data_IF_221095509467
#
_entry.id   IF_221095509467
#
_cell.length_a   1.000
_cell.length_b   1.000
_cell.length_c   1.000
_cell.angle_alpha   90.00
_cell.angle_beta   90.00
_cell.angle_gamma   90.00
#
_symmetry.space_group_name_H-M   'P 1'
#
loop_
_entity.id
_entity.type
_entity.pdbx_description
1 polymer ?
#
# COMPACT_ATOMS: atom_id res chain seq x y z
N UNK A 1 -22.22 -2.98 17.73
CA UNK A 1 -22.19 -4.57 18.15
C UNK A 1 -21.86 -5.36 16.35
N UNK A 2 -21.14 -5.59 15.68
CA UNK A 2 -21.63 -6.16 14.30
C UNK A 2 -21.44 -7.62 14.88
N UNK A 3 -22.92 -7.80 14.53
CA UNK A 3 -23.30 -9.59 14.97
C UNK A 3 -22.74 -10.28 14.14
N UNK A 4 -22.12 -11.44 14.10
CA UNK A 4 -21.55 -12.30 12.77
C UNK A 4 -22.23 -12.61 11.43
N UNK A 5 -21.64 -11.75 10.57
CA UNK A 5 -22.40 -11.43 9.24
C UNK A 5 -21.33 -12.61 8.53
N UNK A 6 -22.04 -13.56 8.30
CA UNK A 6 -21.64 -14.91 7.33
C UNK A 6 -21.51 -14.22 5.81
N UNK A 7 -20.96 -12.89 5.76
CA UNK A 7 -20.99 -12.38 4.32
C UNK A 7 -19.58 -11.55 4.06
N UNK A 8 -18.54 -11.33 4.67
CA UNK A 8 -17.52 -10.68 4.78
C UNK A 8 -16.87 -10.82 3.20
N UNK A 9 -17.19 -11.84 2.07
CA UNK A 9 -16.94 -12.41 1.16
C UNK A 9 -17.26 -11.11 0.04
N UNK A 10 -18.76 -11.58 -0.17
CA UNK A 10 -19.30 -10.30 -0.88
C UNK A 10 -19.45 -8.99 -0.28
N UNK A 11 -18.82 -8.58 1.00
CA UNK A 11 -18.38 -7.27 1.71
C UNK A 11 -17.75 -6.59 0.39
N UNK A 12 -16.70 -7.36 0.40
CA UNK A 12 -15.58 -7.47 -0.30
C UNK A 12 -15.64 -7.12 -1.73
N UNK A 13 -16.42 -8.10 -2.20
CA UNK A 13 -16.36 -8.52 -3.61
C UNK A 13 -16.57 -6.78 -4.36
N UNK A 14 -17.82 -6.63 -3.44
CA UNK A 14 -19.13 -5.23 -3.81
C UNK A 14 -18.64 -3.77 -3.71
N UNK A 15 -17.62 -3.96 -3.09
CA UNK A 15 -16.38 -2.65 -2.76
C UNK A 15 -16.32 -1.65 -4.20
N UNK A 16 -16.76 -0.17 -3.97
CA UNK A 16 -16.62 0.87 -4.93
C UNK A 16 -15.65 1.00 -5.50
N UNK A 17 -14.94 -0.38 -5.91
CA UNK A 17 -13.27 0.08 -6.34
C UNK A 17 -12.78 1.27 -7.32
N UNK A 18 -13.99 1.42 -8.18
CA UNK A 18 -13.78 2.62 -9.02
C UNK A 18 -13.71 4.19 -8.38
N UNK A 19 -14.74 3.98 -7.22
CA UNK A 19 -15.01 5.14 -6.58
C UNK A 19 -13.53 5.58 -5.84
N UNK A 20 -13.35 4.46 -5.19
CA UNK A 20 -11.77 4.25 -4.24
C UNK A 20 -10.86 5.01 -4.80
N UNK A 21 -10.65 4.77 -6.39
CA UNK A 21 -9.30 5.36 -7.05
C UNK A 21 -9.61 6.28 -7.52
N UNK A 22 -10.44 7.29 -7.83
CA UNK A 22 -11.10 8.59 -8.11
C UNK A 22 -10.79 9.58 -6.66
N UNK A 23 -11.19 8.59 -5.56
CA UNK A 23 -10.85 9.43 -4.18
C UNK A 23 -9.21 9.79 -4.06
N UNK A 24 -8.54 8.70 -4.10
CA UNK A 24 -7.42 8.80 -3.95
C UNK A 24 -6.54 9.43 -5.13
N UNK A 25 -7.14 9.61 -6.77
CA UNK A 25 -6.44 10.11 -7.60
C UNK A 25 -6.95 11.54 -7.12
N UNK A 26 -7.75 12.34 -6.48
CA UNK A 26 -8.28 13.47 -6.38
C UNK A 26 -7.55 14.12 -4.96
N UNK A 27 -7.00 13.56 -4.12
CA UNK A 27 -5.92 13.68 -2.99
C UNK A 27 -4.52 13.67 -3.89
N UNK A 28 -4.00 12.36 -4.25
CA UNK A 28 -2.94 12.69 -4.93
C UNK A 28 -2.39 13.87 -5.98
N UNK A 29 -3.50 14.60 -7.13
CA UNK A 29 -3.37 15.60 -7.69
C UNK A 29 -3.68 16.86 -7.11
N UNK A 30 -4.16 17.42 -5.67
CA UNK A 30 -3.96 18.09 -4.61
C UNK A 30 -2.62 17.76 -4.10
N UNK A 31 -1.83 17.00 -3.47
CA UNK A 31 -0.69 17.08 -2.85
C UNK A 31 0.44 17.44 -4.65
N UNK A 32 -0.06 17.16 -5.57
CA UNK A 32 1.09 17.58 -6.76
C UNK A 32 0.71 19.08 -7.09
N UNK A 33 -0.12 19.30 -7.09
CA UNK A 33 -0.63 20.93 -7.20
C UNK A 33 -0.02 21.68 -5.84
N UNK A 34 -0.03 21.39 -5.03
CA UNK A 34 0.61 22.12 -3.88
C UNK A 34 2.22 21.96 -3.80
N UNK A 35 2.62 20.79 -4.17
CA UNK A 35 4.14 21.07 -4.06
C UNK A 35 4.56 22.21 -5.53
N UNK A 36 3.85 21.87 -6.60
CA UNK A 36 4.37 22.95 -7.48
C UNK A 36 4.02 24.29 -7.67
N UNK A 37 3.37 24.76 -6.10
CA UNK A 37 3.03 26.28 -5.92
C UNK A 37 4.05 26.08 -4.62
N UNK A 38 4.79 25.37 -3.91
CA UNK A 38 5.66 25.65 -2.96
C UNK A 38 5.11 25.67 -1.53
N UNK A 39 3.76 24.76 -1.84
CA UNK A 39 2.96 25.08 -0.08
C UNK A 39 3.71 23.83 0.18
N UNK A 40 4.46 23.14 0.73
CA UNK A 40 4.76 22.24 1.54
C UNK A 40 4.01 21.47 2.78
N UNK A 41 3.52 22.97 3.18
CA UNK A 41 2.79 22.52 4.95
C UNK A 41 1.28 21.84 4.11
N UNK A 42 0.57 22.17 3.39
CA UNK A 42 -0.17 21.76 2.59
C UNK A 42 0.15 20.02 2.07
N UNK A 43 0.69 19.97 1.82
CA UNK A 43 1.02 18.99 1.09
C UNK A 43 1.41 18.07 1.93
N UNK A 44 2.16 18.47 2.82
CA UNK A 44 2.07 17.52 4.13
C UNK A 44 0.56 16.89 4.82
N UNK A 45 0.04 17.89 4.87
CA UNK A 45 -1.55 17.72 5.48
C UNK A 45 -1.65 16.72 4.75
N UNK A 46 -1.89 17.00 2.78
CA UNK A 46 -2.46 15.69 2.16
C UNK A 46 -1.82 14.35 2.35
N UNK A 47 -0.64 14.27 2.44
CA UNK A 47 -0.03 12.95 2.76
C UNK A 47 -0.44 12.49 3.73
N UNK A 48 -1.04 13.04 5.22
CA UNK A 48 -1.04 12.60 6.22
C UNK A 48 -2.78 11.99 6.05
N UNK A 49 -3.40 13.07 5.57
CA UNK A 49 -4.65 12.39 4.91
C UNK A 49 -4.69 11.34 3.64
N UNK A 50 -4.07 11.14 3.03
CA UNK A 50 -4.13 9.86 2.04
C UNK A 50 -4.03 8.66 3.24
N UNK A 51 -2.93 8.55 3.76
CA UNK A 51 -2.39 7.62 4.96
C UNK A 51 -3.69 7.12 5.66
N UNK A 52 -4.54 8.22 6.21
CA UNK A 52 -5.57 7.78 6.94
C UNK A 52 -7.03 7.56 6.42
N UNK A 53 -7.07 7.55 4.81
CA UNK A 53 -8.02 7.92 3.82
C UNK A 53 -8.48 5.80 4.01
N UNK A 54 -9.75 5.60 3.92
CA UNK A 54 -10.18 4.42 3.78
C UNK A 54 -10.27 3.95 2.63
N UNK A 55 -10.44 4.68 1.70
CA UNK A 55 -10.44 4.40 -0.18
C UNK A 55 -8.87 4.10 -0.20
N UNK A 56 -7.85 4.66 0.05
CA UNK A 56 -6.21 4.50 -0.10
C UNK A 56 -6.08 3.23 0.29
N UNK A 57 -6.18 3.05 2.03
CA UNK A 57 -5.90 1.61 2.63
C UNK A 57 -6.46 0.54 2.20
N UNK A 58 -7.96 0.22 1.57
CA UNK A 58 -8.20 -0.22 0.63
C UNK A 58 -7.89 -1.06 -0.52
N UNK A 59 -7.19 0.00 -1.20
CA UNK A 59 -6.71 0.47 -2.87
C UNK A 59 -5.52 -0.79 -2.26
N UNK A 60 -4.47 -0.27 -0.95
CA UNK A 60 -3.15 -0.51 -0.91
C UNK A 60 -3.15 -2.16 -0.48
N UNK A 61 -4.04 -2.48 0.27
CA UNK A 61 -4.26 -4.26 0.59
C UNK A 61 -4.72 -4.80 -0.46
N UNK A 62 -5.51 -4.24 -1.20
CA UNK A 62 -6.04 -5.10 -2.94
C UNK A 62 -5.06 -5.06 -3.55
N UNK A 63 -3.96 -3.76 -3.84
CA UNK A 63 -2.61 -4.04 -4.80
C UNK A 63 -2.06 -5.24 -3.89
N UNK A 64 -1.89 -5.46 -3.03
CA UNK A 64 -1.18 -6.43 -2.24
C UNK A 64 -1.13 -7.78 -2.64
N UNK A 65 -2.64 -7.72 -2.05
CA UNK A 65 -3.22 -9.19 -2.05
C UNK A 65 -4.07 -9.77 -3.25
N UNK A 66 -4.12 -8.88 -4.02
CA UNK A 66 -4.73 -9.42 -5.31
C UNK A 66 -3.81 -8.98 -6.75
N UNK A 67 -3.47 -7.94 -6.76
CA UNK A 67 -3.06 -7.74 -8.63
C UNK A 67 -1.53 -7.56 -8.56
N UNK A 68 -0.47 -7.71 -7.48
CA UNK A 68 0.62 -7.55 -7.86
C UNK A 68 1.21 -9.18 -8.22
N UNK A 69 2.26 -9.21 -8.86
CA UNK A 69 2.76 -10.89 -8.94
C UNK A 69 3.42 -11.42 -8.09
N UNK A 70 3.48 -10.66 -7.15
CA UNK A 70 4.59 -11.32 -6.05
C UNK A 70 3.73 -11.61 -4.98
N UNK A 71 1.91 -11.47 -5.63
CA UNK A 71 1.04 -11.43 -4.28
C UNK A 71 1.36 -12.57 -3.42
N UNK A 72 1.70 -13.80 -4.17
CA UNK A 72 1.93 -15.13 -3.26
C UNK A 72 3.94 -15.74 -3.23
N UNK A 73 4.39 -14.30 -2.52
CA UNK A 73 5.49 -14.07 -1.20
C UNK A 73 5.24 -14.19 -0.18
N UNK A 74 5.91 -15.36 0.60
CA UNK A 74 5.26 -15.07 1.62
C UNK A 74 6.23 -14.02 2.58
N UNK A 75 6.45 -13.78 3.24
CA UNK A 75 7.24 -12.93 4.73
C UNK A 75 8.06 -13.76 5.89
N UNK A 76 8.19 -13.35 6.83
CA UNK A 76 8.78 -13.66 7.61
C UNK A 76 7.87 -14.83 8.41
N UNK A 77 6.53 -14.28 8.64
CA UNK A 77 5.39 -14.81 8.66
C UNK A 77 5.06 -16.37 8.37
N UNK A 78 5.41 -16.45 7.13
CA UNK A 78 4.97 -17.61 6.61
C UNK A 78 3.39 -17.38 5.12
N UNK A 79 3.10 -16.20 5.49
CA UNK A 79 1.47 -16.11 4.85
C UNK A 79 1.31 -16.00 3.56
N UNK A 80 1.27 -16.20 2.41
CA UNK A 80 0.87 -15.98 1.32
C UNK A 80 -0.01 -15.82 1.03
N UNK A 81 -1.29 -15.71 1.30
CA UNK A 81 -2.66 -15.09 0.88
C UNK A 81 -3.41 -14.71 2.22
N UNK A 82 -4.39 -13.81 2.09
CA UNK A 82 -5.07 -13.25 3.11
C UNK A 82 -6.72 -13.67 2.81
N UNK A 83 -7.84 -14.34 3.26
CA UNK A 83 -9.10 -14.30 3.44
C UNK A 83 -9.37 -12.83 3.43
N UNK A 84 -11.11 -12.98 2.97
CA UNK A 84 -11.17 -11.57 2.85
C UNK A 84 -11.48 -10.51 4.23
N UNK A 85 -11.95 -11.81 5.69
CA UNK A 85 -12.07 -10.76 6.45
C UNK A 85 -10.49 -10.47 6.81
N UNK A 86 -9.39 -11.22 6.59
CA UNK A 86 -7.97 -10.43 7.22
C UNK A 86 -7.58 -9.17 6.10
N UNK A 87 -8.28 -9.62 5.13
CA UNK A 87 -7.63 -7.84 4.46
C UNK A 87 -8.61 -6.69 5.00
N UNK A 88 -9.87 -6.99 5.20
CA UNK A 88 -10.75 -6.02 6.32
C UNK A 88 -9.87 -5.49 7.91
N UNK A 89 -9.40 -6.77 8.11
CA UNK A 89 -9.00 -6.53 9.35
C UNK A 89 -7.18 -6.04 9.15
N UNK A 90 -6.66 -6.40 8.25
CA UNK A 90 -5.63 -5.43 7.28
C UNK A 90 -5.53 -4.29 7.15
N UNK A 91 -6.50 -3.63 6.80
CA UNK A 91 -7.16 -2.42 6.85
C UNK A 91 -7.63 -1.52 7.97
N UNK A 92 -8.04 -2.21 8.79
CA UNK A 92 -8.10 -1.25 10.27
C UNK A 92 -6.90 -1.36 10.95
N UNK A 93 -5.90 -2.06 10.70
CA UNK A 93 -4.44 -1.88 11.16
C UNK A 93 -3.82 -0.73 10.82
N UNK A 94 -4.32 -1.09 9.15
CA UNK A 94 -3.34 0.27 8.88
C UNK A 94 -3.41 1.88 9.34
N UNK A 95 -4.89 1.59 9.85
CA UNK A 95 -5.47 2.74 10.32
C UNK A 95 -5.00 3.34 11.54
N UNK A 96 -5.28 2.35 12.38
CA UNK A 96 -4.76 2.64 13.90
C UNK A 96 -3.40 2.35 14.32
N UNK A 97 -2.01 1.82 13.61
CA UNK A 97 -0.68 1.96 13.30
C UNK A 97 -0.03 3.08 12.51
N UNK A 98 -1.01 3.97 11.93
CA UNK A 98 -0.25 4.40 10.87
C UNK A 98 0.58 5.48 11.44
N UNK A 99 1.04 6.09 12.62
CA UNK A 99 1.55 6.86 13.41
C UNK A 99 2.54 6.05 13.58
N UNK A 100 2.65 5.02 14.18
CA UNK A 100 3.63 4.22 14.75
C UNK A 100 3.90 2.48 14.03
N UNK A 101 3.87 2.56 13.48
CA UNK A 101 3.96 1.24 12.02
C UNK A 101 5.52 0.75 12.33
N UNK A 102 5.27 -1.03 12.77
CA UNK A 102 6.57 -1.73 13.58
C UNK A 102 6.38 -2.36 12.25
N UNK A 103 7.41 -2.23 11.49
CA UNK A 103 7.73 -3.35 10.66
C UNK A 103 8.42 -4.71 10.79
N UNK A 104 7.78 -6.49 10.69
CA UNK A 104 9.14 -7.09 10.73
C UNK A 104 9.99 -7.57 10.21
N UNK A 105 10.66 -8.59 10.81
CA UNK A 105 11.92 -8.73 9.57
C UNK A 105 11.40 -9.33 7.90
N UNK A 106 12.60 -9.18 7.27
CA UNK A 106 12.56 -9.36 5.86
C UNK A 106 12.60 -11.06 5.75
N UNK A 107 12.33 -11.67 4.92
CA UNK A 107 12.92 -13.12 4.76
C UNK A 107 13.75 -13.17 2.87
N UNK A 108 14.67 -13.85 3.51
CA UNK A 108 15.97 -13.77 2.59
C UNK A 108 15.43 -15.02 1.53
N UNK A 109 15.94 -14.66 0.72
CA UNK A 109 15.37 -15.68 -0.58
C UNK A 109 16.50 -15.66 -1.89
N UNK A 110 17.70 -16.77 -1.91
CA UNK A 110 18.27 -16.91 -3.04
C UNK A 110 17.62 -17.35 -4.01
N UNK A 111 18.04 -16.48 -5.28
CA UNK A 111 17.85 -16.65 -6.67
C UNK A 111 18.89 -16.70 -7.19
N UNK A 112 19.39 -17.96 -8.26
CA UNK A 112 20.61 -18.36 -8.42
C UNK A 112 20.44 -17.53 -9.45
N UNK A 113 21.83 -16.73 -10.18
CA UNK A 113 22.35 -15.89 -11.55
C UNK A 113 22.98 -16.99 -12.22
N UNK A 114 23.11 -16.38 -13.96
CA UNK A 114 23.60 -17.23 -15.05
C UNK A 114 25.05 -17.58 -14.59
N UNK A 115 25.59 -16.53 -14.28
CA UNK A 115 26.86 -16.83 -13.45
C UNK A 115 27.15 -17.49 -12.48
N UNK A 116 26.33 -18.46 -11.66
CA UNK A 116 26.67 -19.10 -10.39
C UNK A 116 26.59 -17.66 -9.23
N UNK A 117 26.63 -16.93 -9.36
CA UNK A 117 26.25 -16.16 -8.02
C UNK A 117 25.10 -15.83 -7.60
N UNK A 118 24.81 -15.96 -6.19
CA UNK A 118 23.06 -15.82 -5.56
C UNK A 118 22.92 -14.19 -5.49
N UNK A 119 21.88 -14.15 -6.19
CA UNK A 119 21.33 -13.01 -5.46
C UNK A 119 20.19 -13.02 -4.31
N UNK A 120 20.33 -12.67 -3.38
CA UNK A 120 19.38 -12.86 -2.04
C UNK A 120 18.32 -11.30 -2.55
N UNK A 121 17.03 -11.59 -2.52
CA UNK A 121 15.93 -11.29 -2.45
C UNK A 121 15.18 -11.04 -0.65
N UNK A 122 15.07 -9.71 -0.69
CA UNK A 122 14.51 -9.58 0.52
C UNK A 122 12.65 -9.48 0.42
N UNK A 123 11.72 -10.57 1.23
CA UNK A 123 10.86 -10.00 0.84
C UNK A 123 9.88 -9.94 2.35
N UNK A 124 9.30 -8.68 2.47
CA UNK A 124 8.56 -8.32 3.36
C UNK A 124 7.20 -8.76 3.71
N UNK A 125 6.68 -8.84 5.07
CA UNK A 125 5.51 -9.68 4.90
C UNK A 125 3.99 -8.87 4.38
N UNK A 126 3.57 -9.77 4.34
CA UNK A 126 2.11 -9.10 3.64
C UNK A 126 1.46 -7.35 3.99
N UNK A 127 1.41 -7.26 5.45
CA UNK A 127 1.26 -6.85 6.27
C UNK A 127 2.07 -5.11 5.77
N UNK A 128 3.38 -5.42 5.48
CA UNK A 128 4.53 -4.53 5.45
C UNK A 128 4.57 -4.14 4.33
N UNK A 129 3.97 -4.29 3.20
CA UNK A 129 4.10 -4.47 1.61
C UNK A 129 2.84 -4.08 1.72
N UNK A 130 1.69 -3.70 1.94
CA UNK A 130 0.83 -2.73 1.73
C UNK A 130 0.64 -1.56 2.75
N UNK A 131 1.57 -1.75 3.62
CA UNK A 131 1.99 -0.16 4.64
C UNK A 131 2.99 0.60 3.54
N UNK A 132 3.85 -0.56 2.83
CA UNK A 132 4.78 0.11 1.45
C UNK A 132 4.17 1.19 0.83
N UNK A 133 2.95 0.41 0.22
CA UNK A 133 2.14 0.90 -0.75
C UNK A 133 1.24 2.11 -0.44
N UNK A 134 0.78 1.88 0.89
CA UNK A 134 -0.04 3.28 1.33
C UNK A 134 1.17 4.51 1.64
N UNK A 135 1.97 4.33 2.05
CA UNK A 135 3.35 5.14 2.21
C UNK A 135 3.39 5.70 0.41
N UNK A 136 3.94 4.62 -0.50
CA UNK A 136 3.96 4.73 -1.85
C UNK A 136 2.79 6.08 -2.34
N UNK A 137 1.39 5.67 -2.15
CA UNK A 137 0.35 6.83 -2.75
C UNK A 137 0.62 7.79 -2.13
N UNK A 138 1.23 8.21 -0.85
CA UNK A 138 0.99 9.43 -0.19
C UNK A 138 2.30 10.25 -1.04
N UNK A 139 3.35 9.47 -0.87
CA UNK A 139 4.69 10.12 -1.07
C UNK A 139 4.83 10.50 -2.96
N UNK A 140 4.33 9.58 -3.44
CA UNK A 140 4.68 9.55 -5.07
C UNK A 140 4.07 10.70 -5.61
N UNK A 141 3.29 11.48 -5.52
CA UNK A 141 2.93 12.68 -5.85
C UNK A 141 3.43 13.91 -5.54
N UNK A 142 4.21 13.96 -4.90
CA UNK A 142 5.17 14.81 -4.31
C UNK A 142 6.51 14.88 -5.46
N UNK A 143 6.73 13.65 -5.15
CA UNK A 143 8.42 13.82 -6.16
C UNK A 143 7.80 13.79 -7.87
N UNK A 144 6.80 13.03 -8.35
CA UNK A 144 6.49 13.59 -9.38
C UNK A 144 6.38 15.15 -10.17
N UNK A 145 6.31 15.55 -8.80
CA UNK A 145 6.10 17.41 -9.04
C UNK A 145 7.22 17.91 -9.42
N UNK A 146 8.91 17.05 -8.73
CA UNK A 146 10.05 17.59 -8.76
C UNK A 146 10.57 16.74 -9.52
N UNK A 147 10.55 15.66 -9.99
CA UNK A 147 11.40 14.75 -10.90
C UNK A 147 12.07 15.25 -12.17
N UNK A 148 13.28 15.10 -12.19
CA UNK A 148 13.43 15.52 -14.28
C UNK A 148 12.34 14.90 -14.89
N UNK A 149 12.13 15.34 -15.70
CA UNK A 149 11.30 14.93 -17.63
C UNK A 149 12.47 13.51 -18.06
N UNK A 150 13.37 13.44 -18.05
CA UNK A 150 14.14 12.36 -18.31
C UNK A 150 14.95 11.65 -17.05
N UNK A 151 14.47 11.23 -16.03
CA UNK A 151 13.98 10.17 -15.20
C UNK A 151 13.41 8.97 -15.63
N UNK A 152 13.88 7.84 -15.57
CA UNK A 152 13.07 6.58 -16.23
C UNK A 152 12.72 5.38 -15.24
N UNK A 153 13.85 5.27 -14.18
CA UNK A 153 13.95 4.15 -13.18
C UNK A 153 14.85 4.49 -12.19
#
# INVERSE_FOLDING_TARGET
MIRHSNNASESWKTLPWKQFRRDLFRLQRRVFKAIRVGDKRKAKSLQKLILKSYAARMLAVRRVTQLNAGKKSAGVDGKVALSDNERLSLSLELKEKAANWKHQGLRKVPIPKKNGKIRILKVPTIADRAWQCLVYFALEPAHEATFHARSYG
#
